data_IF_757137746778
#
_entry.id   IF_757137746778
#
_cell.length_a   1.000
_cell.length_b   1.000
_cell.length_c   1.000
_cell.angle_alpha   90.00
_cell.angle_beta   90.00
_cell.angle_gamma   90.00
#
_symmetry.space_group_name_H-M   'P 1'
#
loop_
_entity.id
_entity.type
_entity.pdbx_description
1 polymer ?
#
# COMPACT_ATOMS: atom_id res chain seq x y z
N UNK A 1 6.41 -8.14 6.44
CA UNK A 1 5.41 -8.73 6.27
C UNK A 1 6.14 -9.98 8.02
N UNK A 2 5.52 -10.03 9.01
CA UNK A 2 5.41 -10.74 9.86
C UNK A 2 5.18 -12.37 9.51
N UNK A 3 5.70 -13.15 10.43
CA UNK A 3 4.87 -14.86 9.62
C UNK A 3 5.52 -15.25 11.19
N UNK A 4 4.14 -16.07 11.63
CA UNK A 4 4.04 -16.79 13.08
C UNK A 4 4.91 -18.37 12.28
N UNK A 5 5.95 -18.79 12.43
CA UNK A 5 6.27 -19.59 12.34
C UNK A 5 7.47 -20.24 13.34
N UNK A 6 8.00 -21.64 13.37
CA UNK A 6 8.94 -22.14 14.13
C UNK A 6 10.21 -20.71 14.64
N UNK A 7 10.83 -20.51 13.76
CA UNK A 7 11.75 -19.56 13.50
C UNK A 7 11.88 -17.93 14.48
N UNK A 8 10.74 -17.26 14.35
CA UNK A 8 10.44 -16.01 14.55
C UNK A 8 9.87 -16.03 16.01
N UNK A 9 8.96 -17.48 16.47
CA UNK A 9 8.53 -17.64 17.40
C UNK A 9 9.59 -17.91 18.53
N UNK A 10 10.91 -19.03 17.91
CA UNK A 10 12.10 -18.99 18.89
C UNK A 10 12.72 -17.94 19.19
N UNK A 11 13.12 -17.07 17.83
CA UNK A 11 13.56 -15.57 17.77
C UNK A 11 12.74 -14.88 19.26
N UNK A 12 11.71 -14.42 19.33
CA UNK A 12 11.22 -13.99 20.29
C UNK A 12 11.46 -14.69 22.00
N UNK A 13 11.52 -15.53 21.86
CA UNK A 13 11.71 -16.26 22.87
C UNK A 13 13.37 -16.29 23.59
N UNK A 14 14.07 -16.49 22.51
CA UNK A 14 15.57 -15.95 22.72
C UNK A 14 15.56 -14.80 23.59
N UNK A 15 15.22 -13.89 22.73
CA UNK A 15 15.93 -12.61 23.49
C UNK A 15 15.13 -12.26 24.90
N UNK A 16 14.22 -13.31 25.48
CA UNK A 16 13.68 -13.18 26.62
C UNK A 16 14.12 -14.34 28.14
N UNK A 17 14.50 -15.34 27.34
CA UNK A 17 15.52 -16.52 28.34
C UNK A 17 16.53 -15.98 28.99
N UNK A 18 16.50 -16.36 30.46
CA UNK A 18 17.70 -16.02 31.62
C UNK A 18 18.35 -17.07 30.79
N UNK A 19 19.72 -17.03 30.39
CA UNK A 19 20.57 -18.25 29.97
C UNK A 19 20.90 -18.59 30.81
N UNK A 20 20.72 -20.23 30.89
CA UNK A 20 21.75 -21.15 31.95
C UNK A 20 22.86 -21.38 30.77
N UNK A 21 23.71 -20.29 30.42
CA UNK A 21 25.34 -21.06 29.72
C UNK A 21 25.94 -21.52 30.42
N UNK A 22 25.64 -22.88 30.61
CA UNK A 22 26.73 -24.14 31.02
C UNK A 22 26.32 -25.24 30.36
N UNK A 23 27.17 -25.97 29.22
CA UNK A 23 26.79 -27.02 28.86
C UNK A 23 25.76 -27.93 28.69
N UNK A 24 25.41 -28.04 26.86
CA UNK A 24 24.45 -28.59 26.68
C UNK A 24 25.04 -30.17 26.12
N UNK A 25 24.61 -31.01 26.89
CA UNK A 25 25.20 -32.70 27.16
C UNK A 25 24.63 -32.92 25.00
N UNK A 26 25.59 -33.82 24.66
CA UNK A 26 25.52 -34.26 23.23
C UNK A 26 24.28 -34.51 22.71
N UNK A 27 23.07 -34.39 21.86
CA UNK A 27 21.76 -35.08 21.35
C UNK A 27 22.12 -36.44 21.50
N UNK A 28 21.38 -37.35 22.08
CA UNK A 28 21.28 -38.33 22.64
C UNK A 28 20.61 -39.21 21.39
N UNK A 29 20.88 -40.43 21.35
CA UNK A 29 20.39 -41.82 20.33
C UNK A 29 19.44 -41.95 20.33
N UNK A 30 18.25 -42.11 20.00
CA UNK A 30 17.18 -42.99 19.87
C UNK A 30 17.27 -44.20 19.77
N UNK A 31 17.82 -44.95 20.74
CA UNK A 31 17.88 -46.67 20.94
C UNK A 31 19.46 -46.93 21.19
N UNK A 32 19.54 -48.46 21.91
CA UNK A 32 20.53 -48.86 22.37
C UNK A 32 21.47 -49.83 21.34
N UNK A 33 22.14 -48.53 20.73
CA UNK A 33 23.50 -49.21 19.77
C UNK A 33 24.57 -48.20 20.16
N UNK A 34 25.71 -48.67 20.42
CA UNK A 34 26.96 -48.13 21.12
C UNK A 34 27.40 -47.23 20.53
N UNK A 35 28.26 -46.38 21.48
CA UNK A 35 28.41 -44.58 21.03
C UNK A 35 30.15 -44.95 20.53
N UNK A 36 29.33 -43.45 19.29
CA UNK A 36 30.59 -42.49 18.58
C UNK A 36 32.04 -42.94 18.04
N UNK A 37 32.36 -42.86 16.94
CA UNK A 37 33.84 -41.69 16.11
C UNK A 37 32.90 -40.22 16.36
N UNK A 38 34.09 -39.70 16.73
CA UNK A 38 33.52 -38.86 17.43
C UNK A 38 32.72 -37.45 16.88
N UNK A 39 31.57 -36.46 17.84
CA UNK A 39 30.85 -35.59 17.57
C UNK A 39 31.19 -34.10 17.67
N UNK A 40 30.55 -32.87 17.01
CA UNK A 40 31.05 -31.59 17.25
C UNK A 40 29.98 -31.20 18.36
N UNK A 41 30.92 -30.42 19.21
CA UNK A 41 30.31 -29.39 20.03
C UNK A 41 29.15 -28.31 19.72
N UNK A 42 28.01 -28.65 20.51
CA UNK A 42 27.38 -27.24 19.94
C UNK A 42 27.40 -25.79 21.17
N UNK A 43 27.89 -24.80 20.93
CA UNK A 43 27.62 -23.98 22.15
C UNK A 43 26.76 -22.61 22.14
N UNK A 44 26.09 -22.34 21.27
CA UNK A 44 25.64 -21.16 20.64
C UNK A 44 23.95 -21.11 21.65
N UNK A 45 23.55 -19.73 21.73
CA UNK A 45 22.30 -19.54 22.24
C UNK A 45 21.43 -19.97 21.24
N UNK A 46 21.78 -20.06 19.78
CA UNK A 46 20.60 -20.68 18.86
C UNK A 46 20.52 -22.17 18.80
N UNK A 47 21.58 -23.13 19.40
CA UNK A 47 21.47 -24.42 19.49
C UNK A 47 20.17 -24.60 20.87
N UNK A 48 20.79 -23.61 22.18
CA UNK A 48 20.12 -23.74 23.33
C UNK A 48 18.40 -23.74 22.70
N UNK A 49 18.34 -22.65 22.27
CA UNK A 49 16.50 -22.01 22.16
C UNK A 49 15.78 -23.39 21.13
N UNK A 50 16.62 -23.89 20.13
CA UNK A 50 15.70 -25.03 19.47
C UNK A 50 15.68 -26.35 20.03
N UNK A 51 16.46 -26.50 20.95
CA UNK A 51 16.52 -27.20 22.22
C UNK A 51 15.30 -27.70 22.88
N UNK A 52 15.32 -26.20 23.52
CA UNK A 52 14.03 -25.96 24.81
C UNK A 52 12.68 -25.98 24.28
N UNK A 53 12.46 -25.99 22.76
CA UNK A 53 11.02 -25.57 21.86
C UNK A 53 11.24 -27.09 21.14
N UNK A 54 12.31 -27.85 20.83
CA UNK A 54 11.96 -29.24 20.36
C UNK A 54 12.01 -29.92 20.60
N UNK A 55 12.92 -30.26 22.07
CA UNK A 55 13.26 -31.39 23.06
C UNK A 55 12.11 -32.14 23.62
N UNK A 56 11.46 -31.50 23.98
CA UNK A 56 10.14 -31.99 24.91
C UNK A 56 9.19 -32.87 24.13
N UNK A 57 8.73 -31.97 22.45
CA UNK A 57 8.33 -32.84 21.39
C UNK A 57 8.47 -34.20 21.32
N UNK A 58 9.88 -34.08 21.03
CA UNK A 58 10.84 -35.78 20.64
C UNK A 58 10.78 -36.41 21.99
N UNK A 59 10.64 -36.02 23.31
CA UNK A 59 10.42 -37.22 23.94
C UNK A 59 8.69 -37.50 24.41
N UNK A 60 7.94 -36.58 23.95
CA UNK A 60 6.30 -36.69 24.31
C UNK A 60 6.20 -37.62 22.81
N UNK A 61 6.45 -37.95 21.13
CA UNK A 61 6.75 -38.42 20.03
C UNK A 61 8.03 -38.59 19.40
N UNK A 62 8.84 -39.79 19.50
CA UNK A 62 10.00 -39.99 18.96
C UNK A 62 9.93 -39.45 17.25
N UNK A 63 10.68 -38.33 17.37
CA UNK A 63 11.41 -38.02 15.84
C UNK A 63 12.74 -37.75 15.43
N UNK A 64 13.37 -38.54 14.73
CA UNK A 64 14.66 -39.26 14.26
C UNK A 64 14.86 -39.28 12.88
N UNK A 65 16.27 -38.67 12.69
CA UNK A 65 16.89 -39.13 10.97
C UNK A 65 16.81 -40.28 10.70
N UNK A 66 17.53 -40.87 9.72
CA UNK A 66 17.40 -41.84 9.49
C UNK A 66 18.13 -42.99 9.89
N UNK A 67 19.54 -42.07 10.91
CA UNK A 67 20.99 -42.97 11.72
C UNK A 67 20.23 -43.21 12.42
N UNK A 68 18.28 -42.67 13.21
CA UNK A 68 17.77 -42.76 14.87
C UNK A 68 18.86 -41.55 15.73
N UNK A 69 18.77 -40.26 15.24
CA UNK A 69 19.21 -39.02 15.81
C UNK A 69 18.31 -38.19 15.69
N UNK A 70 18.43 -37.14 16.64
CA UNK A 70 18.17 -36.24 16.79
C UNK A 70 18.11 -34.95 15.51
N UNK A 71 16.62 -35.09 15.24
CA UNK A 71 16.74 -33.99 13.32
C UNK A 71 17.02 -32.47 13.18
N UNK A 72 17.40 -32.25 14.75
CA UNK A 72 18.29 -30.66 14.53
C UNK A 72 19.73 -30.52 15.41
N UNK A 73 20.28 -31.45 15.16
CA UNK A 73 21.70 -32.18 15.41
C UNK A 73 22.76 -31.45 15.02
N UNK A 74 22.71 -30.49 13.95
CA UNK A 74 23.79 -29.77 13.47
C UNK A 74 24.07 -28.25 13.02
N UNK A 75 24.77 -27.54 13.58
CA UNK A 75 25.10 -25.78 13.77
C UNK A 75 24.20 -25.44 12.25
N UNK A 76 24.28 -26.24 11.41
CA UNK A 76 24.11 -25.64 9.84
C UNK A 76 22.46 -26.12 9.71
N UNK A 77 21.58 -26.95 10.65
CA UNK A 77 20.13 -27.33 10.54
C UNK A 77 19.39 -25.99 11.62
N UNK A 78 20.48 -25.91 12.35
CA UNK A 78 19.66 -24.88 13.63
C UNK A 78 19.82 -23.34 13.14
N UNK A 79 21.07 -23.54 12.31
CA UNK A 79 21.59 -22.04 11.73
C UNK A 79 19.85 -21.57 10.07
N UNK A 80 19.86 -22.79 9.68
CA UNK A 80 19.09 -22.69 8.48
C UNK A 80 17.46 -23.14 9.31
N UNK A 81 17.09 -23.65 10.26
CA UNK A 81 16.06 -23.27 11.05
C UNK A 81 15.50 -21.86 11.17
N UNK A 82 16.38 -21.12 12.28
CA UNK A 82 16.63 -19.83 12.82
C UNK A 82 16.51 -18.59 11.59
N UNK A 83 17.21 -18.76 10.68
CA UNK A 83 16.99 -18.28 9.56
C UNK A 83 16.14 -18.43 8.15
N UNK A 84 15.03 -19.14 8.49
CA UNK A 84 14.07 -19.50 7.59
C UNK A 84 14.71 -20.43 6.42
N UNK A 85 15.70 -21.01 6.01
CA UNK A 85 16.07 -21.23 4.80
C UNK A 85 15.65 -22.34 4.78
N UNK A 86 15.37 -23.63 5.84
CA UNK A 86 15.03 -24.86 6.06
C UNK A 86 13.08 -25.11 6.58
N UNK A 87 12.91 -26.23 6.38
CA UNK A 87 11.65 -26.78 7.01
C UNK A 87 12.09 -27.39 7.69
N UNK A 88 11.07 -27.68 9.30
CA UNK A 88 10.90 -28.47 10.18
C UNK A 88 10.89 -29.76 9.43
N UNK A 89 11.85 -30.71 10.14
CA UNK A 89 11.10 -32.27 9.67
C UNK A 89 10.49 -32.55 9.21
N UNK A 90 9.91 -33.36 8.67
CA UNK A 90 8.53 -33.78 8.25
C UNK A 90 7.85 -34.76 9.36
N UNK A 91 8.75 -35.43 10.44
CA UNK A 91 8.58 -36.37 11.39
C UNK A 91 7.88 -35.95 12.65
N UNK A 92 8.24 -34.51 12.53
CA UNK A 92 7.06 -33.63 13.38
C UNK A 92 5.05 -33.59 13.16
N UNK A 93 5.23 -33.76 11.68
CA UNK A 93 3.58 -33.11 11.55
C UNK A 93 2.61 -34.51 12.41
N UNK A 94 2.95 -35.91 11.91
CA UNK A 94 2.09 -36.98 12.50
C UNK A 94 2.30 -36.58 14.09
N UNK A 95 3.44 -36.12 14.98
CA UNK A 95 3.46 -35.70 16.64
C UNK A 95 2.45 -34.43 16.68
N UNK A 96 2.13 -33.25 15.97
CA UNK A 96 1.24 -32.47 15.68
C UNK A 96 -0.63 -33.08 15.88
N UNK A 97 -0.66 -33.96 15.17
CA UNK A 97 -2.12 -35.16 15.54
C UNK A 97 -2.23 -35.47 16.64
N UNK A 98 -1.34 -36.34 18.03
CA UNK A 98 -1.66 -37.28 18.99
C UNK A 98 -1.86 -36.46 19.69
N UNK A 99 -3.14 -37.06 20.40
CA UNK A 99 -3.90 -36.80 21.48
C UNK A 99 -2.98 -36.74 22.60
N UNK A 100 -3.35 -35.48 23.67
CA UNK A 100 -2.08 -34.87 24.54
C UNK A 100 -1.73 -33.99 24.52
N UNK A 101 -0.72 -33.76 23.24
CA UNK A 101 0.24 -33.03 22.86
C UNK A 101 -0.07 -31.90 23.49
N UNK A 102 -1.43 -31.14 23.67
CA UNK A 102 -1.74 -29.50 24.11
C UNK A 102 -1.69 -29.51 25.47
N UNK A 103 -1.71 -31.04 26.12
CA UNK A 103 -1.30 -31.01 27.51
C UNK A 103 0.32 -31.17 28.03
N UNK A 104 0.43 -31.50 27.09
CA UNK A 104 2.27 -31.71 27.31
C UNK A 104 3.07 -30.50 26.70
N UNK A 105 2.37 -29.81 25.94
CA UNK A 105 3.21 -28.73 25.98
C UNK A 105 2.61 -27.83 27.17
N UNK A 106 1.73 -27.37 27.37
CA UNK A 106 1.31 -26.66 28.32
C UNK A 106 2.48 -26.68 29.63
N UNK A 107 2.30 -28.29 30.13
CA UNK A 107 3.63 -28.86 31.10
C UNK A 107 4.92 -28.13 30.76
N UNK A 108 5.39 -28.22 29.00
CA UNK A 108 6.70 -27.85 29.32
C UNK A 108 6.86 -26.36 28.99
N UNK A 109 5.61 -25.87 28.76
CA UNK A 109 6.29 -24.15 28.75
C UNK A 109 5.54 -23.55 29.92
N UNK A 110 4.82 -24.33 30.90
CA UNK A 110 5.18 -24.01 32.73
C UNK A 110 6.60 -24.00 32.75
N UNK A 111 7.30 -24.82 32.42
CA UNK A 111 9.01 -24.75 33.00
C UNK A 111 9.68 -23.87 32.19
N UNK A 112 9.43 -23.57 30.98
CA UNK A 112 9.89 -22.67 30.38
C UNK A 112 10.00 -21.60 30.63
N UNK A 113 8.40 -20.78 30.97
CA UNK A 113 8.40 -19.79 31.62
C UNK A 113 8.88 -19.16 32.85
N UNK A 114 9.60 -20.35 33.55
CA UNK A 114 10.38 -19.92 34.89
C UNK A 114 11.82 -19.72 34.08
N UNK A 115 12.29 -19.81 33.09
CA UNK A 115 13.18 -19.38 32.74
C UNK A 115 13.45 -17.98 31.39
N UNK A 116 11.95 -17.58 31.90
CA UNK A 116 11.53 -16.21 31.13
C UNK A 116 12.40 -15.15 32.30
N UNK A 117 12.92 -14.33 31.81
CA UNK A 117 13.37 -13.06 32.73
C UNK A 117 11.89 -12.36 32.72
N UNK A 118 11.63 -12.23 34.63
CA UNK A 118 10.63 -11.61 34.54
C UNK A 118 9.77 -10.36 33.91
N UNK A 119 10.96 -9.63 33.97
CA UNK A 119 10.95 -7.77 33.61
C UNK A 119 10.85 -7.92 32.06
N UNK A 120 10.86 -9.23 30.84
CA UNK A 120 10.72 -8.93 29.44
C UNK A 120 9.73 -10.02 29.52
N UNK A 121 9.02 -10.83 30.24
CA UNK A 121 8.09 -11.38 29.83
C UNK A 121 6.56 -10.59 29.31
N UNK A 122 6.71 -9.64 29.72
CA UNK A 122 5.08 -8.67 29.03
C UNK A 122 5.50 -8.23 27.58
N UNK A 123 7.11 -7.99 27.21
CA UNK A 123 7.58 -7.99 26.18
C UNK A 123 7.65 -8.74 24.87
N UNK A 124 7.94 -10.40 25.53
CA UNK A 124 7.67 -11.36 24.95
C UNK A 124 6.32 -11.82 24.75
N UNK A 125 5.09 -11.74 25.40
CA UNK A 125 3.44 -11.52 25.37
C UNK A 125 3.34 -10.64 24.15
N UNK A 126 3.77 -9.43 24.35
CA UNK A 126 3.77 -8.51 22.78
C UNK A 126 3.78 -8.48 21.47
N UNK A 127 4.99 -9.38 21.11
CA UNK A 127 5.52 -9.59 20.04
C UNK A 127 4.88 -10.95 19.83
N UNK A 128 4.45 -11.96 20.74
CA UNK A 128 3.85 -12.86 19.84
C UNK A 128 2.81 -12.28 19.43
N UNK A 129 1.69 -11.56 20.81
CA UNK A 129 0.70 -10.85 19.59
C UNK A 129 0.71 -9.98 18.30
N UNK A 130 1.80 -9.63 18.22
CA UNK A 130 2.01 -8.50 16.86
C UNK A 130 2.27 -9.63 16.15
N UNK A 131 2.77 -10.90 16.33
CA UNK A 131 3.09 -11.76 15.32
C UNK A 131 1.86 -12.57 14.84
N UNK A 132 0.96 -12.91 15.61
CA UNK A 132 -0.15 -13.38 15.70
C UNK A 132 -0.94 -12.33 14.88
N UNK A 133 -1.31 -11.24 14.97
CA UNK A 133 -1.85 -10.26 14.65
C UNK A 133 -1.69 -10.17 13.12
N UNK A 134 -0.62 -9.68 12.32
CA UNK A 134 0.08 -9.38 11.38
C UNK A 134 0.16 -10.20 10.58
N UNK A 135 0.01 -11.57 10.80
CA UNK A 135 0.29 -12.96 9.86
C UNK A 135 -0.99 -12.74 9.32
N UNK A 136 -0.79 -13.04 7.78
CA UNK A 136 -2.54 -12.72 7.10
C UNK A 136 -2.40 -14.41 7.03
N UNK A 137 -1.41 -15.06 7.42
CA UNK A 137 -2.32 -16.88 7.03
C UNK A 137 -2.88 -17.60 8.23
N UNK A 138 -2.63 -16.47 9.32
CA UNK A 138 -2.74 -16.94 10.27
C UNK A 138 -5.39 -16.45 10.72
N UNK A 139 -6.27 -17.29 10.63
CA UNK A 139 -7.82 -17.06 10.27
C UNK A 139 -7.68 -16.46 11.72
N UNK A 140 -8.80 -15.13 11.29
CA UNK A 140 -9.23 -15.07 12.07
C UNK A 140 -9.73 -15.43 13.60
N UNK A 141 -10.22 -16.92 12.99
CA UNK A 141 -10.79 -17.42 14.05
C UNK A 141 -9.52 -17.93 14.81
N UNK A 142 -8.34 -18.73 14.67
CA UNK A 142 -7.21 -18.99 15.36
C UNK A 142 -6.45 -18.22 16.13
N UNK A 143 -6.83 -16.58 15.07
CA UNK A 143 -6.39 -15.51 16.20
C UNK A 143 -6.68 -15.22 17.50
N UNK A 144 -8.57 -15.41 17.22
CA UNK A 144 -9.14 -14.77 18.37
C UNK A 144 -9.21 -15.85 19.08
N UNK A 145 -8.92 -17.47 19.01
CA UNK A 145 -8.73 -17.90 19.92
C UNK A 145 -7.53 -17.81 20.64
N UNK A 146 -6.49 -17.80 20.22
CA UNK A 146 -5.22 -17.24 20.83
C UNK A 146 -4.69 -16.31 22.09
N UNK A 147 -5.81 -15.31 21.22
CA UNK A 147 -5.83 -13.72 21.65
C UNK A 147 -6.63 -13.91 22.99
N UNK A 148 -7.78 -14.82 22.95
CA UNK A 148 -8.61 -14.72 23.98
C UNK A 148 -7.74 -15.44 25.35
N UNK A 149 -6.35 -16.82 24.63
CA UNK A 149 -6.21 -17.58 25.52
C UNK A 149 -4.79 -16.48 25.97
N UNK A 150 -4.44 -15.54 25.39
CA UNK A 150 -3.87 -14.44 26.12
C UNK A 150 -3.85 -13.94 26.97
N UNK A 151 -5.60 -13.24 27.47
CA UNK A 151 -6.04 -12.72 28.25
C UNK A 151 -6.07 -13.77 29.25
N UNK A 152 -6.26 -14.80 29.38
CA UNK A 152 -6.57 -15.65 30.43
C UNK A 152 -5.46 -16.17 31.31
N UNK A 153 -4.50 -16.76 30.70
CA UNK A 153 -3.14 -17.42 30.77
C UNK A 153 -2.21 -17.67 29.91
N UNK A 154 -0.94 -17.03 30.41
CA UNK A 154 0.16 -16.74 30.36
C UNK A 154 1.29 -18.40 29.49
N UNK A 155 1.03 -19.16 30.20
CA UNK A 155 1.29 -20.48 30.06
C UNK A 155 1.14 -21.07 28.79
N UNK A 156 -0.66 -21.13 28.58
CA UNK A 156 -1.08 -21.91 28.17
C UNK A 156 -1.47 -21.18 26.82
N UNK A 157 -1.16 -19.34 26.65
CA UNK A 157 -0.79 -18.92 25.63
C UNK A 157 -0.07 -19.08 24.56
N UNK A 158 1.56 -19.13 25.32
CA UNK A 158 2.76 -19.70 25.02
C UNK A 158 2.49 -20.74 24.24
N UNK A 159 2.47 -21.85 24.92
CA UNK A 159 1.91 -23.63 24.11
C UNK A 159 1.45 -23.57 23.03
N UNK A 160 0.05 -22.61 23.15
CA UNK A 160 -1.06 -22.43 22.40
C UNK A 160 0.04 -21.94 20.99
N UNK A 161 0.54 -21.09 20.94
CA UNK A 161 0.93 -20.19 20.05
C UNK A 161 2.09 -20.52 19.55
N UNK A 162 2.65 -21.57 20.34
CA UNK A 162 3.89 -22.15 20.15
C UNK A 162 3.64 -23.40 19.00
N UNK A 163 2.35 -24.13 19.26
CA UNK A 163 1.63 -25.21 18.54
C UNK A 163 1.30 -25.22 17.03
N UNK A 164 0.70 -23.73 17.33
CA UNK A 164 0.32 -22.88 15.92
C UNK A 164 1.89 -22.73 15.35
N UNK A 165 2.74 -22.53 15.50
CA UNK A 165 3.52 -21.80 14.91
C UNK A 165 4.77 -22.78 14.54
N UNK A 166 4.66 -23.80 15.06
CA UNK A 166 5.03 -25.57 14.63
C UNK A 166 4.66 -26.32 13.57
N UNK A 167 2.81 -25.69 13.90
CA UNK A 167 2.18 -26.51 12.81
C UNK A 167 2.21 -25.86 10.92
N UNK A 168 2.85 -24.93 11.00
CA UNK A 168 2.97 -23.59 9.75
C UNK A 168 4.41 -23.70 9.05
N UNK A 169 4.56 -23.56 7.71
CA UNK A 169 5.84 -23.23 7.06
C UNK A 169 7.03 -22.72 7.93
N UNK A 170 8.40 -22.96 7.71
CA UNK A 170 8.99 -22.19 8.73
C UNK A 170 10.06 -21.47 7.82
N UNK A 171 9.82 -22.05 6.09
CA UNK A 171 10.52 -21.16 5.21
C UNK A 171 10.43 -19.92 4.89
N UNK A 172 10.96 -18.91 5.01
CA UNK A 172 10.58 -17.21 4.73
C UNK A 172 9.44 -17.68 3.51
N UNK A 173 8.33 -17.06 3.72
CA UNK A 173 7.31 -17.17 2.50
C UNK A 173 7.80 -16.30 1.39
N UNK A 174 7.77 -16.77 0.07
CA UNK A 174 8.18 -15.76 -0.90
C UNK A 174 7.17 -14.71 -0.87
N UNK A 175 7.73 -13.66 -0.49
CA UNK A 175 7.63 -12.10 -0.48
C UNK A 175 6.25 -11.78 -1.75
N UNK A 176 5.02 -12.34 -1.66
CA UNK A 176 4.20 -12.19 -2.70
C UNK A 176 3.37 -10.93 -1.41
N UNK A 177 3.81 -10.40 -0.37
CA UNK A 177 3.25 -9.05 -0.03
C UNK A 177 3.57 -7.83 -0.70
N UNK A 178 4.20 -8.12 -2.03
CA UNK A 178 4.01 -6.97 -2.96
C UNK A 178 3.11 -6.90 -3.88
N UNK A 179 2.18 -6.22 -3.98
CA UNK A 179 0.73 -5.41 -4.42
C UNK A 179 1.49 -4.90 -5.79
N UNK A 180 0.43 -5.10 -6.55
CA UNK A 180 1.00 -4.15 -8.04
C UNK A 180 0.92 -2.83 -7.70
N UNK A 181 0.39 -2.18 -6.37
CA UNK A 181 0.71 -0.74 -6.37
C UNK A 181 1.92 -1.19 -5.32
N UNK A 182 2.83 -1.68 -5.07
CA UNK A 182 3.62 -1.54 -4.53
C UNK A 182 4.96 -1.78 -6.02
N UNK A 183 4.79 -2.54 -6.81
CA UNK A 183 5.22 -2.90 -8.10
C UNK A 183 5.53 -1.81 -8.68
N UNK A 184 4.49 -0.75 -8.55
CA UNK A 184 4.57 0.88 -9.39
C UNK A 184 4.94 1.73 -8.54
N UNK A 185 5.37 1.77 -7.46
CA UNK A 185 6.41 2.54 -6.71
C UNK A 185 8.36 1.63 -6.59
N UNK A 186 8.07 0.86 -6.91
CA UNK A 186 9.42 0.40 -7.26
C UNK A 186 9.96 0.68 -8.47
N UNK A 187 8.67 0.61 -9.07
CA UNK A 187 9.00 0.99 -10.92
C UNK A 187 9.03 2.59 -11.60
N UNK A 188 8.70 3.35 -10.17
CA UNK A 188 8.80 4.49 -10.68
C UNK A 188 10.22 5.34 -10.46
N UNK A 189 10.67 4.37 -9.71
CA UNK A 189 12.59 4.81 -10.13
C UNK A 189 13.56 4.22 -10.87
N UNK A 190 12.32 3.09 -12.20
CA UNK A 190 13.58 2.86 -12.83
C UNK A 190 13.79 1.80 -12.50
N UNK A 191 13.32 1.43 -11.35
CA UNK A 191 13.90 -0.01 -10.30
C UNK A 191 15.02 0.01 -9.90
N UNK A 192 15.54 1.39 -9.85
CA UNK A 192 16.79 1.93 -8.92
C UNK A 192 16.22 2.16 -7.57
N UNK A 193 16.69 2.30 -6.02
CA UNK A 193 16.45 2.69 -5.04
C UNK A 193 16.87 3.99 -4.91
N UNK A 194 15.32 5.17 -4.31
CA UNK A 194 15.69 6.28 -4.58
C UNK A 194 16.60 7.01 -3.67
N UNK A 195 16.89 6.37 -2.77
CA UNK A 195 17.58 7.00 -1.26
C UNK A 195 19.62 7.10 -1.95
N UNK A 196 19.36 5.90 -2.60
CA UNK A 196 20.97 5.73 -2.12
C UNK A 196 21.47 5.42 -3.81
N UNK A 197 20.90 5.35 -4.99
CA UNK A 197 20.90 5.37 -6.09
C UNK A 197 21.63 3.97 -6.49
N UNK A 198 21.75 2.69 -5.84
CA UNK A 198 22.99 1.91 -6.21
C UNK A 198 22.66 0.89 -6.34
N UNK A 199 21.06 0.10 -5.59
CA UNK A 199 20.96 -0.82 -5.74
C UNK A 199 19.62 -1.26 -6.17
N UNK A 200 19.46 -2.28 -6.97
CA UNK A 200 18.45 -2.28 -7.86
C UNK A 200 17.01 -2.84 -7.08
N UNK A 201 16.02 -2.39 -6.62
CA UNK A 201 14.73 -2.99 -6.53
C UNK A 201 14.34 -4.22 -6.54
N UNK A 202 14.51 -4.28 -8.34
CA UNK A 202 13.68 -5.29 -8.87
C UNK A 202 15.44 -6.46 -9.69
N UNK A 203 15.44 -7.33 -9.33
CA UNK A 203 16.42 -8.17 -10.18
C UNK A 203 15.70 -9.37 -10.79
N UNK A 204 16.16 -9.83 -11.64
CA UNK A 204 15.82 -11.13 -12.17
C UNK A 204 16.94 -12.87 -11.90
N UNK A 205 16.42 -13.31 -11.05
CA UNK A 205 16.98 -14.41 -10.96
C UNK A 205 16.41 -15.78 -11.52
N UNK A 206 17.50 -16.22 -12.04
CA UNK A 206 16.72 -17.47 -12.98
C UNK A 206 15.82 -17.60 -14.33
N UNK A 207 15.62 -15.91 -14.81
CA UNK A 207 14.61 -16.02 -15.48
C UNK A 207 13.47 -15.10 -14.96
N UNK A 208 13.25 -15.47 -14.07
CA UNK A 208 12.13 -14.52 -13.02
C UNK A 208 12.42 -13.16 -12.02
N UNK A 209 11.73 -12.48 -12.65
CA UNK A 209 11.96 -10.63 -11.83
C UNK A 209 11.55 -10.96 -10.82
N UNK A 210 12.36 -11.04 -9.46
CA UNK A 210 12.12 -11.04 -7.77
C UNK A 210 12.17 -9.54 -7.42
N UNK A 211 11.47 -9.25 -6.28
CA UNK A 211 11.18 -7.77 -5.78
C UNK A 211 12.80 -8.24 -4.65
N UNK A 212 13.46 -7.15 -5.04
CA UNK A 212 14.21 -6.93 -3.33
C UNK A 212 14.09 -5.20 -3.06
N UNK A 213 13.17 -5.08 -2.78
CA UNK A 213 13.05 -3.75 -1.59
C UNK A 213 11.91 -3.94 -0.74
N UNK A 214 11.82 -3.04 0.04
CA UNK A 214 11.17 -3.02 1.40
C UNK A 214 9.88 -1.52 0.88
N UNK A 215 8.18 -1.64 1.61
CA UNK A 215 8.01 0.18 1.49
C UNK A 215 8.45 0.06 3.18
N UNK A 216 8.95 1.58 2.82
CA UNK A 216 8.77 2.53 4.31
C UNK A 216 7.58 3.47 4.12
N UNK A 217 6.96 3.55 5.07
CA UNK A 217 5.99 4.94 5.58
C UNK A 217 7.13 5.90 6.39
N UNK A 218 6.65 7.11 5.39
CA UNK A 218 7.73 8.34 6.36
C UNK A 218 6.52 9.88 6.54
N UNK A 219 7.11 10.44 7.73
CA UNK A 219 6.59 11.73 7.75
C UNK A 219 6.65 12.50 6.90
N UNK A 220 5.66 13.34 6.35
CA UNK A 220 5.68 14.22 5.10
C UNK A 220 6.24 16.01 5.48
N UNK A 221 6.29 15.74 6.53
CA UNK A 221 6.73 16.85 7.22
C UNK A 221 7.61 17.07 9.17
N UNK A 222 7.69 17.97 9.60
CA UNK A 222 8.84 17.93 10.63
C UNK A 222 7.46 17.61 12.07
N UNK A 223 7.07 16.57 12.48
CA UNK A 223 5.85 16.66 13.72
C UNK A 223 4.30 16.86 12.74
N UNK A 224 4.48 16.01 11.81
CA UNK A 224 3.30 15.75 11.01
C UNK A 224 2.36 14.38 11.05
N UNK A 225 1.42 13.87 11.41
CA UNK A 225 0.73 12.79 11.43
C UNK A 225 0.56 12.44 10.18
N UNK A 226 0.89 12.90 9.20
CA UNK A 226 0.74 12.17 8.05
C UNK A 226 1.95 11.76 6.83
N UNK A 227 1.45 10.79 6.49
CA UNK A 227 2.80 9.53 5.88
C UNK A 227 2.43 9.65 4.33
N UNK A 228 4.16 9.16 3.51
CA UNK A 228 4.14 8.97 2.29
C UNK A 228 4.50 7.79 2.49
N UNK A 229 4.34 6.98 1.80
CA UNK A 229 5.14 5.59 1.11
C UNK A 229 6.11 5.23 0.08
N UNK A 230 6.85 4.95 -0.09
CA UNK A 230 8.40 4.58 -0.91
C UNK A 230 9.26 3.21 -0.87
N UNK A 231 8.92 2.92 -2.12
CA UNK A 231 10.11 1.49 -1.84
C UNK A 231 11.53 1.60 -1.94
N UNK A 232 12.03 1.43 -1.25
CA UNK A 232 13.88 1.22 -1.11
C UNK A 232 14.63 0.09 -0.59
N UNK A 233 15.65 0.00 -0.97
CA UNK A 233 16.52 -1.23 -0.87
C UNK A 233 16.38 -1.45 0.83
N UNK A 234 16.30 -2.78 1.16
CA UNK A 234 16.54 -3.40 2.25
C UNK A 234 17.52 -2.64 3.48
N UNK A 235 19.13 -2.17 2.53
CA UNK A 235 19.75 -1.39 3.44
C UNK A 235 19.06 -0.36 4.10
N UNK A 236 18.53 0.75 2.94
CA UNK A 236 17.73 1.91 3.26
C UNK A 236 16.78 2.12 4.21
N UNK A 237 15.75 1.01 4.11
CA UNK A 237 14.87 0.27 4.65
C UNK A 237 15.16 0.25 6.65
N UNK A 238 16.27 -0.26 6.57
CA UNK A 238 16.54 -0.23 8.17
C UNK A 238 17.44 0.42 8.76
N UNK A 239 17.62 1.74 8.08
CA UNK A 239 17.91 2.84 8.49
C UNK A 239 16.82 3.65 8.71
N UNK A 240 15.41 3.58 8.43
CA UNK A 240 14.43 4.08 8.24
C UNK A 240 13.83 3.43 9.88
N UNK A 241 14.08 2.13 10.00
CA UNK A 241 13.31 1.53 11.10
C UNK A 241 14.47 1.64 12.49
N UNK A 242 15.58 1.87 12.29
CA UNK A 242 16.82 1.64 13.87
C UNK A 242 16.90 3.28 14.27
N UNK A 243 15.83 4.14 14.07
CA UNK A 243 15.49 5.69 14.55
C UNK A 243 15.07 5.99 16.29
N UNK A 244 14.93 4.68 16.61
CA UNK A 244 13.89 4.63 17.57
C UNK A 244 14.70 5.04 18.86
N UNK A 245 15.66 6.37 18.90
CA UNK A 245 16.08 6.58 19.91
C UNK A 245 16.73 8.24 19.65
N UNK A 246 16.11 9.18 20.41
CA UNK A 246 16.63 10.44 20.57
C UNK A 246 16.26 11.25 19.08
N UNK A 247 14.79 11.68 18.81
CA UNK A 247 15.11 13.42 18.84
C UNK A 247 15.38 13.91 17.15
N UNK A 248 16.03 13.20 16.45
CA UNK A 248 16.76 13.35 15.36
C UNK A 248 15.91 12.40 13.94
N UNK A 249 15.55 12.88 12.90
CA UNK A 249 15.22 12.74 11.80
C UNK A 249 15.75 11.48 10.82
N UNK A 250 15.89 10.53 10.81
CA UNK A 250 16.83 10.11 10.05
C UNK A 250 17.05 10.70 8.64
N UNK A 251 18.34 10.84 8.16
CA UNK A 251 19.20 11.14 6.77
C UNK A 251 18.22 10.92 5.53
N UNK A 252 17.62 9.68 5.82
CA UNK A 252 17.18 8.77 4.38
C UNK A 252 15.57 9.32 4.81
N UNK A 253 14.75 9.80 5.97
CA UNK A 253 13.58 10.15 5.92
C UNK A 253 13.64 11.70 5.14
N UNK A 254 14.35 12.41 5.57
CA UNK A 254 14.98 13.76 4.34
C UNK A 254 15.17 13.61 3.52
N UNK A 255 16.20 12.28 2.81
CA UNK A 255 15.51 12.48 1.33
C UNK A 255 14.76 11.92 0.68
N UNK A 256 14.04 11.10 1.37
CA UNK A 256 12.65 10.94 0.92
C UNK A 256 11.61 11.63 0.82
N UNK A 257 11.08 12.86 1.65
CA UNK A 257 10.81 13.98 1.99
C UNK A 257 11.48 15.10 0.43
N UNK A 258 12.79 15.01 0.59
CA UNK A 258 13.07 16.11 -0.86
C UNK A 258 12.99 15.44 -2.52
N UNK A 259 12.95 13.84 -2.26
CA UNK A 259 11.95 13.32 -3.81
C UNK A 259 10.97 13.58 -3.90
N UNK A 260 9.83 13.21 -2.71
CA UNK A 260 8.63 13.81 -2.51
C UNK A 260 8.33 14.85 -3.29
N UNK A 261 9.04 15.79 -2.16
CA UNK A 261 8.91 17.51 -2.96
C UNK A 261 9.53 18.09 -4.04
N UNK A 262 10.11 17.31 -4.45
CA UNK A 262 10.85 17.36 -6.73
C UNK A 262 9.85 17.06 -7.22
N UNK A 263 8.66 15.54 -6.68
CA UNK A 263 7.72 14.96 -7.60
C UNK A 263 6.70 16.06 -7.76
N UNK A 264 6.37 16.71 -6.49
CA UNK A 264 5.42 17.08 -6.13
C UNK A 264 5.26 18.85 -7.26
N UNK A 265 6.71 19.00 -7.07
CA UNK A 265 6.94 20.37 -8.24
C UNK A 265 7.01 19.62 -9.45
N UNK A 266 7.67 18.61 -10.21
CA UNK A 266 7.51 18.13 -11.18
C UNK A 266 6.07 18.25 -11.65
N UNK A 267 5.35 17.43 -10.86
CA UNK A 267 3.69 17.17 -11.58
C UNK A 267 3.30 18.98 -11.55
N UNK A 268 3.18 19.66 -10.61
CA UNK A 268 2.85 21.22 -10.86
C UNK A 268 3.57 22.15 -11.91
N UNK A 269 4.61 21.73 -11.96
CA UNK A 269 5.15 22.35 -13.40
C UNK A 269 4.43 21.48 -14.53
N UNK A 270 4.12 20.66 -15.17
CA UNK A 270 3.98 19.72 -15.99
C UNK A 270 2.55 20.35 -16.11
N UNK A 271 1.50 20.26 -15.05
CA UNK A 271 0.04 20.79 -15.12
C UNK A 271 -0.14 22.48 -15.27
N UNK A 272 1.23 23.08 -15.09
CA UNK A 272 1.21 24.45 -15.53
C UNK A 272 1.52 25.05 -16.66
N UNK A 273 2.13 24.04 -17.12
CA UNK A 273 2.87 23.94 -18.68
C UNK A 273 1.53 23.24 -19.49
N UNK A 274 0.41 22.31 -18.55
CA UNK A 274 -0.68 22.17 -19.80
C UNK A 274 -1.73 23.04 -19.03
N UNK A 275 -1.69 23.75 -18.73
CA UNK A 275 -2.48 25.10 -18.38
C UNK A 275 -1.89 26.16 -19.17
N UNK A 276 -0.85 26.40 -19.07
CA UNK A 276 -0.23 27.28 -20.58
C UNK A 276 -0.55 27.01 -21.70
N UNK A 277 -0.66 25.91 -22.05
CA UNK A 277 -1.11 25.33 -23.66
C UNK A 277 -2.89 25.94 -23.63
N UNK A 278 -3.80 25.20 -22.15
CA UNK A 278 -4.90 25.30 -22.53
C UNK A 278 -6.00 26.80 -22.28
N UNK A 279 -4.55 27.87 -21.60
CA UNK A 279 -5.48 29.07 -22.01
C UNK A 279 -5.16 30.19 -23.14
N UNK A 280 -4.04 29.90 -24.23
CA UNK A 280 -4.01 30.84 -25.45
C UNK A 280 -4.92 29.85 -26.45
N UNK A 281 -5.35 28.61 -26.04
CA UNK A 281 -6.36 27.59 -27.20
C UNK A 281 -8.16 27.91 -26.77
N UNK A 282 -7.95 28.20 -25.56
CA UNK A 282 -9.77 28.68 -24.86
C UNK A 282 -9.52 30.56 -25.83
N UNK A 283 -8.52 31.10 -25.02
CA UNK A 283 -8.50 32.34 -26.09
C UNK A 283 -8.79 32.34 -27.46
N UNK A 284 -8.03 31.91 -28.05
CA UNK A 284 -8.06 31.29 -29.83
C UNK A 284 -9.60 30.85 -30.05
N UNK A 285 -10.44 30.31 -29.33
CA UNK A 285 -11.54 29.25 -29.45
C UNK A 285 -12.57 30.56 -29.31
N UNK A 286 -12.57 31.33 -28.33
CA UNK A 286 -13.85 32.81 -27.89
C UNK A 286 -13.44 33.59 -28.56
N UNK A 287 -12.11 33.87 -29.32
CA UNK A 287 -11.66 35.12 -30.40
C UNK A 287 -12.59 34.43 -31.59
N UNK A 288 -12.19 33.42 -32.21
CA UNK A 288 -12.54 32.98 -33.43
C UNK A 288 -14.03 32.76 -33.54
N UNK A 289 -15.04 32.31 -32.00
CA UNK A 289 -16.31 32.32 -32.38
C UNK A 289 -16.79 34.12 -32.71
N UNK A 290 -16.44 34.73 -32.00
CA UNK A 290 -16.32 36.16 -31.85
C UNK A 290 -16.52 36.96 -33.34
N UNK A 291 -15.40 36.35 -33.91
CA UNK A 291 -15.25 36.84 -35.24
C UNK A 291 -16.21 36.37 -36.43
N UNK A 292 -16.57 34.82 -36.37
CA UNK A 292 -17.47 34.37 -37.16
C UNK A 292 -18.87 34.32 -36.65
N UNK A 293 -19.26 34.84 -35.16
CA UNK A 293 -20.45 34.73 -35.14
C UNK A 293 -21.04 36.49 -35.17
N UNK A 294 -21.34 36.68 -36.19
CA UNK A 294 -21.50 38.16 -36.77
C UNK A 294 -23.62 38.16 -36.61
N UNK A 295 -23.89 38.78 -35.40
CA UNK A 295 -25.23 39.58 -35.08
C UNK A 295 -26.50 38.51 -35.81
N UNK A 296 -26.70 37.53 -35.09
CA UNK A 296 -28.10 37.37 -35.34
C UNK A 296 -29.40 37.91 -33.95
N UNK A 297 -30.56 37.74 -34.12
CA UNK A 297 -31.85 37.93 -33.20
C UNK A 297 -30.85 36.52 -31.98
N UNK A 298 -31.07 38.24 -31.21
CA UNK A 298 -30.53 37.60 -29.48
C UNK A 298 -31.62 37.42 -28.55
N UNK A 299 -32.06 35.68 -28.59
CA UNK A 299 -32.27 35.50 -27.69
C UNK A 299 -32.56 36.26 -26.25
N UNK A 300 -33.41 36.95 -25.58
CA UNK A 300 -33.40 37.16 -24.51
C UNK A 300 -33.03 36.40 -23.14
N UNK A 301 -31.56 36.20 -22.83
CA UNK A 301 -31.33 35.07 -21.42
C UNK A 301 -31.65 36.18 -20.54
N UNK A 302 -31.84 35.33 -19.80
CA UNK A 302 -32.31 35.59 -17.96
C UNK A 302 -30.66 35.68 -17.53
N UNK A 303 -30.25 34.98 -17.51
CA UNK A 303 -28.62 34.72 -17.18
C UNK A 303 -28.18 34.29 -15.61
N UNK A 304 -29.63 33.92 -14.90
CA UNK A 304 -29.11 33.01 -13.83
C UNK A 304 -28.69 31.81 -13.69
N UNK A 305 -27.59 31.98 -13.04
CA UNK A 305 -26.86 31.07 -12.72
C UNK A 305 -27.50 29.68 -11.95
N UNK A 306 -27.74 28.78 -12.31
CA UNK A 306 -28.78 27.48 -11.57
C UNK A 306 -27.45 26.84 -11.10
N UNK A 307 -27.57 26.42 -10.16
CA UNK A 307 -26.09 25.12 -9.30
C UNK A 307 -26.28 24.03 -10.45
N UNK A 308 -24.98 23.33 -11.09
CA UNK A 308 -24.76 22.23 -11.54
C UNK A 308 -25.85 20.81 -11.55
N UNK A 309 -25.75 20.95 -10.26
CA UNK A 309 -26.79 19.93 -9.46
C UNK A 309 -28.24 20.20 -9.89
N UNK A 310 -28.61 20.98 -10.17
CA UNK A 310 -29.55 21.55 -10.47
C UNK A 310 -30.40 21.62 -12.08
N UNK A 311 -29.16 21.78 -12.74
CA UNK A 311 -29.06 21.01 -14.35
C UNK A 311 -28.93 19.90 -14.55
N UNK A 312 -27.71 18.87 -14.31
CA UNK A 312 -27.64 17.43 -14.67
C UNK A 312 -28.15 16.51 -13.47
N UNK A 313 -28.75 15.30 -14.12
CA UNK A 313 -29.72 14.31 -13.88
C UNK A 313 -28.87 14.27 -12.57
N UNK A 314 -29.33 12.98 -12.13
CA UNK A 314 -28.14 12.28 -10.94
C UNK A 314 -27.75 10.82 -11.32
N UNK A 315 -28.09 10.51 -12.52
CA UNK A 315 -27.30 9.50 -13.36
C UNK A 315 -26.23 9.95 -14.04
N UNK A 316 -25.94 10.96 -14.44
CA UNK A 316 -24.65 11.75 -14.89
C UNK A 316 -23.98 12.45 -14.15
N UNK A 317 -23.79 11.69 -12.75
CA UNK A 317 -22.97 12.31 -12.00
C UNK A 317 -21.41 12.60 -12.28
N UNK A 318 -21.11 12.07 -13.24
CA UNK A 318 -19.39 12.15 -13.89
C UNK A 318 -19.63 13.37 -14.74
N UNK A 319 -20.42 13.62 -15.56
CA UNK A 319 -20.81 14.68 -16.19
C UNK A 319 -20.81 15.92 -15.87
N UNK A 320 -21.52 15.65 -14.75
CA UNK A 320 -21.48 17.10 -13.36
C UNK A 320 -20.47 17.01 -13.10
N UNK A 321 -19.91 16.21 -12.02
CA UNK A 321 -18.27 16.65 -11.59
C UNK A 321 -17.22 17.31 -12.42
N UNK A 322 -17.50 16.48 -13.81
CA UNK A 322 -16.54 17.18 -14.91
C UNK A 322 -16.71 18.94 -15.26
N UNK A 323 -17.82 18.91 -15.35
CA UNK A 323 -18.33 20.10 -15.74
C UNK A 323 -18.04 21.37 -14.32
N UNK A 324 -18.02 20.76 -13.25
CA UNK A 324 -17.79 21.77 -11.89
C UNK A 324 -16.33 21.66 -11.78
N UNK A 325 -15.59 21.12 -11.84
CA UNK A 325 -13.76 21.13 -11.95
C UNK A 325 -13.72 21.91 -13.14
N UNK A 326 -14.19 21.84 -13.95
CA UNK A 326 -13.32 22.68 -15.09
C UNK A 326 -14.10 24.12 -15.03
N UNK A 327 -15.49 24.38 -14.56
CA UNK A 327 -15.98 25.77 -14.86
C UNK A 327 -14.69 26.50 -13.05
N UNK A 328 -14.57 25.98 -12.49
CA UNK A 328 -14.01 26.00 -11.14
C UNK A 328 -12.18 26.50 -11.35
N UNK A 329 -11.61 25.61 -12.04
CA UNK A 329 -10.51 26.13 -12.31
C UNK A 329 -10.76 27.23 -13.57
N UNK A 330 -11.45 27.49 -14.84
CA UNK A 330 -11.27 28.13 -15.88
C UNK A 330 -11.99 29.18 -16.15
N UNK A 331 -12.92 29.62 -15.11
CA UNK A 331 -14.18 30.24 -15.07
C UNK A 331 -13.69 31.93 -15.50
N UNK A 332 -12.35 32.11 -14.52
CA UNK A 332 -12.08 33.59 -14.23
C UNK A 332 -11.31 33.96 -15.74
N UNK A 333 -10.75 33.02 -16.67
CA UNK A 333 -9.73 33.36 -17.92
C UNK A 333 -10.60 33.56 -18.75
N UNK A 334 -11.77 33.14 -19.11
CA UNK A 334 -12.75 32.65 -20.07
C UNK A 334 -13.60 33.85 -19.46
N UNK A 335 -14.06 34.51 -18.34
CA UNK A 335 -14.91 35.51 -18.23
C UNK A 335 -14.03 37.04 -18.50
N UNK A 336 -12.73 36.82 -18.32
CA UNK A 336 -12.03 37.76 -18.99
C UNK A 336 -11.67 37.84 -20.46
N UNK A 337 -11.48 36.48 -21.24
CA UNK A 337 -11.68 36.77 -22.17
C UNK A 337 -12.61 36.90 -23.25
N UNK A 338 -14.00 36.96 -22.60
CA UNK A 338 -15.09 37.45 -23.01
C UNK A 338 -15.19 39.07 -22.65
N UNK A 339 -15.13 39.61 -21.39
CA UNK A 339 -14.42 41.10 -21.49
C UNK A 339 -13.73 41.73 -21.98
N UNK A 340 -12.68 41.15 -22.87
CA UNK A 340 -11.93 41.31 -23.46
C UNK A 340 -12.47 41.87 -24.96
N UNK A 341 -13.11 40.79 -25.53
CA UNK A 341 -13.75 40.97 -26.67
C UNK A 341 -14.61 42.10 -26.70
N UNK A 342 -15.35 42.61 -25.16
CA UNK A 342 -16.27 43.66 -25.17
C UNK A 342 -15.66 45.29 -26.01
N UNK A 343 -16.59 45.27 -27.13
CA UNK A 343 -15.62 46.68 -27.82
C UNK A 343 -17.21 47.74 -27.04
N UNK A 344 -16.46 49.02 -27.29
CA UNK A 344 -16.61 50.11 -26.29
C UNK A 344 -18.34 50.66 -26.77
N UNK A 345 -19.54 49.93 -27.79
CA UNK A 345 -20.00 50.26 -28.09
C UNK A 345 -20.88 49.28 -28.38
N UNK A 346 -21.88 48.74 -27.30
CA UNK A 346 -23.20 48.18 -27.13
C UNK A 346 -23.54 47.76 -27.92
N UNK A 347 -23.26 45.79 -28.21
CA UNK A 347 -23.78 44.74 -27.32
C UNK A 347 -23.26 43.33 -27.61
N UNK A 348 -23.03 42.90 -26.35
CA UNK A 348 -21.56 41.69 -25.80
C UNK A 348 -21.86 40.64 -26.75
N UNK A 349 -20.62 40.95 -27.08
CA UNK A 349 -20.18 39.24 -28.22
C UNK A 349 -20.57 37.91 -27.08
N UNK A 350 -20.66 38.19 -25.71
CA UNK A 350 -20.81 37.36 -25.29
C UNK A 350 -22.18 36.77 -25.61
N UNK A 351 -23.16 38.08 -25.53
CA UNK A 351 -24.38 37.41 -25.68
C UNK A 351 -25.06 36.83 -27.13
N UNK A 352 -24.20 37.09 -28.22
CA UNK A 352 -24.83 36.56 -29.36
C UNK A 352 -24.21 35.28 -29.42
N UNK A 353 -22.63 34.69 -28.96
CA UNK A 353 -22.15 33.67 -28.88
C UNK A 353 -23.17 32.89 -27.55
N UNK A 354 -23.38 32.91 -26.94
CA UNK A 354 -24.35 32.72 -25.73
C UNK A 354 -25.79 31.98 -26.78
N UNK A 355 -26.25 33.10 -27.22
CA UNK A 355 -27.20 32.93 -27.79
C UNK A 355 -27.63 31.54 -29.22
N UNK A 356 -26.09 31.37 -29.79
CA UNK A 356 -25.66 30.25 -30.76
C UNK A 356 -25.55 28.84 -29.92
N UNK A 357 -25.09 29.57 -28.83
CA UNK A 357 -24.69 27.56 -28.23
C UNK A 357 -26.04 27.47 -27.33
N UNK A 358 -26.96 28.73 -27.05
CA UNK A 358 -28.40 28.19 -26.72
C UNK A 358 -29.32 27.27 -27.58
N UNK A 359 -29.34 28.64 -29.15
CA UNK A 359 -29.88 27.43 -29.95
C UNK A 359 -29.16 26.35 -30.64
N UNK A 360 -28.03 25.77 -30.28
CA UNK A 360 -27.82 24.76 -31.26
C UNK A 360 -28.22 23.29 -30.16
N UNK A 361 -27.73 23.92 -28.87
CA UNK A 361 -28.36 23.18 -27.68
C UNK A 361 -30.21 22.41 -27.77
N UNK A 362 -30.80 23.06 -28.06
CA UNK A 362 -31.96 22.94 -28.20
C UNK A 362 -32.49 22.41 -29.73
N UNK A 363 -31.75 22.21 -30.53
CA UNK A 363 -31.72 21.60 -31.95
C UNK A 363 -31.13 20.41 -31.46
N UNK A 364 -30.50 20.44 -30.39
CA UNK A 364 -29.83 18.64 -29.44
C UNK A 364 -30.63 18.06 -28.83
N UNK A 365 -31.25 18.84 -27.84
CA UNK A 365 -31.93 18.22 -27.36
C UNK A 365 -33.43 18.16 -28.05
N UNK A 366 -33.91 18.19 -28.79
CA UNK A 366 -34.99 17.79 -29.82
C UNK A 366 -34.88 16.24 -30.57
N UNK A 367 -33.45 15.80 -30.60
CA UNK A 367 -33.03 14.99 -30.96
C UNK A 367 -32.73 13.62 -30.16
N UNK A 368 -32.39 13.84 -28.71
CA UNK A 368 -32.20 13.22 -27.99
C UNK A 368 -31.63 13.67 -26.19
N UNK A 369 -32.83 12.77 -25.75
CA UNK A 369 -32.85 13.12 -24.22
C UNK A 369 -31.50 12.86 -23.24
N UNK A 370 -30.45 11.89 -23.80
CA UNK A 370 -29.47 11.85 -23.12
C UNK A 370 -27.72 12.71 -23.08
N UNK A 371 -27.96 13.57 -21.66
CA UNK A 371 -27.18 14.89 -21.30
C UNK A 371 -25.59 14.53 -21.78
N UNK A 372 -25.04 13.41 -21.82
CA UNK A 372 -23.82 13.00 -22.06
C UNK A 372 -23.91 13.56 -23.71
N UNK A 373 -24.24 13.37 -24.17
CA UNK A 373 -25.04 13.20 -25.81
C UNK A 373 -25.02 14.50 -26.21
N UNK A 374 -25.84 15.35 -25.55
CA UNK A 374 -26.08 16.74 -25.79
C UNK A 374 -24.83 17.32 -25.40
N UNK A 375 -24.29 17.11 -24.50
CA UNK A 375 -23.05 17.56 -24.00
C UNK A 375 -21.83 17.72 -24.80
N UNK A 376 -21.63 16.54 -25.62
CA UNK A 376 -20.71 16.43 -26.36
C UNK A 376 -20.93 16.88 -28.08
N UNK A 377 -22.36 16.56 -28.50
CA UNK A 377 -22.33 17.48 -29.39
C UNK A 377 -21.97 19.11 -29.81
N UNK A 378 -22.59 20.03 -28.07
CA UNK A 378 -22.15 21.31 -28.14
C UNK A 378 -20.85 21.51 -28.14
N UNK A 379 -20.11 20.47 -27.64
CA UNK A 379 -18.61 20.66 -27.32
C UNK A 379 -17.76 20.00 -28.61
N UNK A 380 -18.27 19.50 -29.81
CA UNK A 380 -18.06 19.53 -31.29
C UNK A 380 -18.13 20.54 -31.72
N UNK A 381 -19.62 21.08 -31.63
CA UNK A 381 -20.56 22.33 -32.49
C UNK A 381 -19.21 23.71 -31.94
N UNK A 382 -18.99 23.93 -30.94
CA UNK A 382 -17.84 24.63 -30.49
C UNK A 382 -16.79 24.74 -31.09
N UNK A 383 -15.95 23.25 -30.90
CA UNK A 383 -14.76 22.50 -31.32
C UNK A 383 -14.88 23.15 -33.05
N UNK A 384 -15.59 22.59 -34.26
CA UNK A 384 -15.95 22.28 -35.30
C UNK A 384 -15.96 24.37 -35.47
N UNK A 385 -16.97 24.97 -35.27
CA UNK A 385 -17.14 26.36 -35.25
C UNK A 385 -16.11 27.47 -34.70
N UNK A 386 -15.06 26.92 -33.83
CA UNK A 386 -13.74 27.82 -33.38
C UNK A 386 -12.89 27.26 -34.52
N UNK A 387 -12.83 26.29 -35.19
CA UNK A 387 -11.55 25.83 -35.65
C UNK A 387 -10.43 25.35 -35.05
N UNK A 388 -10.87 24.85 -33.61
CA UNK A 388 -9.73 24.50 -32.59
C UNK A 388 -9.31 23.18 -32.95
N UNK A 389 -7.37 23.71 -32.60
CA UNK A 389 -7.03 21.98 -32.80
C UNK A 389 -7.05 21.72 -31.62
N UNK A 390 -7.88 22.01 -30.50
CA UNK A 390 -7.63 21.58 -28.76
C UNK A 390 -9.37 21.63 -28.61
N UNK A 391 -9.53 19.86 -28.91
CA UNK A 391 -10.97 19.63 -28.14
C UNK A 391 -11.22 20.31 -26.90
N UNK A 392 -9.68 20.06 -25.72
CA UNK A 392 -10.51 20.35 -24.64
C UNK A 392 -10.66 21.67 -24.00
N UNK A 393 -9.65 22.35 -24.95
CA UNK A 393 -10.29 24.44 -24.78
C UNK A 393 -12.35 24.16 -25.27
N UNK A 394 -12.40 23.55 -25.95
CA UNK A 394 -13.95 23.39 -26.39
C UNK A 394 -14.79 22.72 -25.57
N UNK A 395 -13.63 21.81 -25.34
CA UNK A 395 -15.00 20.92 -23.90
C UNK A 395 -14.95 21.78 -22.43
N UNK A 396 -13.85 23.01 -22.35
CA UNK A 396 -13.65 24.04 -21.29
C UNK A 396 -15.06 24.91 -21.38
N UNK A 397 -15.02 25.83 -22.62
CA UNK A 397 -15.78 26.47 -22.93
C UNK A 397 -17.46 25.95 -22.93
N UNK A 398 -17.23 24.79 -23.04
CA UNK A 398 -18.66 24.12 -23.17
C UNK A 398 -19.23 24.43 -21.97
N UNK A 399 -18.10 24.04 -20.86
CA UNK A 399 -18.74 23.38 -19.47
C UNK A 399 -19.13 24.75 -18.94
N UNK A 400 -18.19 25.97 -19.31
CA UNK A 400 -18.97 27.47 -18.80
C UNK A 400 -20.05 27.72 -19.29
N UNK A 401 -20.42 27.66 -20.56
CA UNK A 401 -21.71 27.68 -21.26
C UNK A 401 -22.92 27.31 -20.28
N UNK A 402 -22.80 25.48 -20.05
CA UNK A 402 -23.34 24.71 -19.63
C UNK A 402 -24.02 25.62 -18.30
N UNK A 403 -22.69 25.59 -17.24
CA UNK A 403 -22.83 26.63 -16.13
C UNK A 403 -23.58 27.61 -16.06
N UNK A 404 -23.40 28.65 -17.23
CA UNK A 404 -23.29 30.04 -16.88
C UNK A 404 -24.67 30.86 -18.30
N UNK A 405 -25.28 29.36 -18.79
CA UNK A 405 -26.39 30.04 -19.98
C UNK A 405 -27.48 28.57 -19.61
N UNK A 406 -28.50 29.03 -20.00
CA UNK A 406 -29.68 28.05 -19.81
C UNK A 406 -29.53 27.13 -21.29
N UNK A 407 -28.20 26.46 -21.38
CA UNK A 407 -28.26 25.60 -22.04
C UNK A 407 -28.35 23.96 -21.07
N UNK A 408 -28.98 23.81 -20.30
CA UNK A 408 -29.67 22.99 -19.60
C UNK A 408 -30.87 23.69 -18.62
N UNK A 409 -31.77 23.19 -18.87
CA UNK A 409 -32.86 23.50 -18.16
C UNK A 409 -33.17 22.91 -17.11
N UNK A 410 -33.57 23.60 -16.12
CA UNK A 410 -33.68 23.23 -14.22
C UNK A 410 -34.32 21.95 -14.74
N UNK A 411 -33.74 20.86 -13.50
CA UNK A 411 -34.40 19.81 -13.71
C UNK A 411 -35.81 20.04 -12.53
N UNK A 412 -37.24 19.59 -12.92
CA UNK A 412 -38.40 19.66 -12.50
C UNK A 412 -38.69 19.11 -11.60
#
# INVERSE_FOLDING_TARGET
MSQLCFATFARALQKVLIQPAASYTTPTRQGAKKPSTARPKMTSTDAYVVEVLLRWIQDFAPVADRDGFDVWRTPKTVSGLLKQDVELHTGFGPVLKQPGLRGAAREAFGKIAQDIAPMRESDFKAELIELIKDDPEVSADAAEDLLYTADQDDVSFYADTFLSAISRTNKKRANNGVTEADVVLAARNGDLCPVCRKERLVKTVKGERRPFFEIVSFTIGDGSAETDREAVCVKCAKQVSTNDTLLEVSDVVNKLRDIRNRRIAATALQDTALDSQLHPAIASVIETLGERIVTGVIPELTLDAVRVAEKVRPEYFELAERIKIHVLKWYRIIEQEFRSLEGVRGRSRFDAIAGQVADFYDQASQHTDDQQAIFDQVADWIHTNSDSVNLSASVIVTCFFVQNCEVFDAIA
#
